data_IF_616072732374
#
_entry.id   IF_616072732374
#
_cell.length_a   1.000
_cell.length_b   1.000
_cell.length_c   1.000
_cell.angle_alpha   90.00
_cell.angle_beta   90.00
_cell.angle_gamma   90.00
#
_symmetry.space_group_name_H-M   'P 1'
#
loop_
_entity.id
_entity.type
_entity.pdbx_description
1 polymer ?
#
# COMPACT_ATOMS: atom_id res chain seq x y z
N UNK A 1 -21.91 -16.15 10.56
CA UNK A 1 -20.95 -15.73 10.11
C UNK A 1 -20.96 -14.10 10.26
N UNK A 2 -20.56 -14.06 11.27
CA UNK A 2 -20.30 -12.43 11.98
C UNK A 2 -18.84 -12.20 11.51
N UNK A 3 -19.07 -10.93 10.34
CA UNK A 3 -17.60 -9.92 9.74
C UNK A 3 -17.19 -9.22 11.40
N UNK A 4 -16.25 -10.02 12.03
CA UNK A 4 -15.55 -9.38 13.30
C UNK A 4 -14.71 -8.22 12.71
N UNK A 5 -15.29 -7.29 12.54
CA UNK A 5 -13.87 -5.52 12.16
C UNK A 5 -12.56 -6.32 13.10
N UNK A 6 -11.94 -6.12 12.90
CA UNK A 6 -10.53 -6.17 13.45
C UNK A 6 -9.80 -4.40 13.36
N UNK A 7 -9.73 -3.73 14.30
CA UNK A 7 -9.26 -2.73 14.34
C UNK A 7 -8.15 -2.74 14.81
N UNK A 8 -7.15 -1.82 14.09
CA UNK A 8 -5.74 -1.82 14.60
C UNK A 8 -5.37 -0.34 15.16
N UNK A 9 -4.25 -0.42 16.24
CA UNK A 9 -3.66 1.20 16.48
C UNK A 9 -2.84 1.48 14.82
N UNK A 10 -2.67 2.60 14.75
CA UNK A 10 -1.77 3.21 14.17
C UNK A 10 0.38 2.50 14.22
N UNK A 11 0.78 2.27 15.37
CA UNK A 11 1.44 1.97 16.01
C UNK A 11 1.85 0.55 15.52
N UNK A 12 0.63 -0.44 15.64
CA UNK A 12 0.62 -1.95 15.05
C UNK A 12 0.68 -1.76 13.82
N UNK A 13 0.25 -0.95 12.83
CA UNK A 13 0.51 -1.29 11.75
C UNK A 13 2.27 -0.83 11.29
N UNK A 14 2.70 0.05 11.86
CA UNK A 14 3.42 0.48 11.94
C UNK A 14 4.99 -0.45 12.25
N UNK A 15 4.28 -1.30 12.86
CA UNK A 15 5.52 -2.40 13.14
C UNK A 15 5.84 -3.71 12.19
N UNK A 16 5.26 -3.88 10.71
CA UNK A 16 4.92 -4.33 9.80
C UNK A 16 5.50 -3.59 8.37
N UNK A 17 6.39 -3.71 8.89
CA UNK A 17 7.67 -2.61 7.59
C UNK A 17 8.44 -3.81 7.07
N UNK A 18 8.80 -4.93 6.87
CA UNK A 18 9.10 -5.52 6.48
C UNK A 18 9.02 -6.18 5.18
N UNK A 19 9.98 -6.93 3.93
CA UNK A 19 9.98 -7.31 2.64
C UNK A 19 8.88 -8.49 3.31
N UNK A 20 8.64 -9.72 3.80
CA UNK A 20 7.84 -10.43 4.42
C UNK A 20 7.06 -10.25 4.99
N UNK A 21 6.99 -8.64 5.51
CA UNK A 21 5.57 -8.66 6.58
C UNK A 21 5.41 -6.76 6.49
N UNK A 22 4.76 -6.86 5.56
CA UNK A 22 4.52 -4.89 5.10
C UNK A 22 3.33 -5.23 4.74
N UNK A 23 2.91 -3.82 5.74
CA UNK A 23 1.18 -3.16 5.98
C UNK A 23 1.41 -2.23 5.63
N UNK A 24 0.17 -1.90 4.94
CA UNK A 24 -0.14 -0.18 4.99
C UNK A 24 -1.68 -0.12 4.92
N UNK A 25 -1.97 1.56 4.84
CA UNK A 25 -3.34 1.79 5.35
C UNK A 25 -3.92 2.49 4.44
N UNK A 26 -5.02 2.41 3.53
CA UNK A 26 -5.52 2.43 2.29
C UNK A 26 -7.15 2.88 2.92
N UNK A 27 -7.17 4.25 2.60
CA UNK A 27 -8.54 4.79 3.67
C UNK A 27 -9.12 4.43 4.38
N UNK A 28 -8.33 4.17 5.49
CA UNK A 28 -8.73 3.59 6.85
C UNK A 28 -9.00 1.97 7.16
N UNK A 29 -8.55 1.66 5.93
CA UNK A 29 -8.01 -0.21 5.51
C UNK A 29 -6.60 -0.59 5.93
N UNK A 30 -6.54 -1.31 6.84
CA UNK A 30 -5.43 -1.96 6.77
C UNK A 30 -5.48 -2.91 5.79
N UNK A 31 -4.27 -3.26 4.88
CA UNK A 31 -3.76 -4.37 4.08
C UNK A 31 -2.65 -4.54 4.25
N UNK A 32 -2.38 -6.51 4.40
CA UNK A 32 -1.23 -6.89 4.13
C UNK A 32 -0.95 -7.24 2.71
N UNK A 33 0.30 -6.38 2.35
CA UNK A 33 0.83 -6.22 0.71
C UNK A 33 1.98 -7.32 0.71
N UNK A 34 2.02 -8.08 1.76
CA UNK A 34 3.01 -9.19 1.41
C UNK A 34 3.70 -9.99 0.64
N UNK A 35 2.50 -10.51 -0.10
CA UNK A 35 2.06 -11.37 -1.02
C UNK A 35 1.93 -10.66 -2.27
N UNK A 36 2.50 -8.99 -2.79
CA UNK A 36 2.52 -8.09 -3.48
C UNK A 36 3.58 -8.06 -4.05
N UNK A 37 4.50 -8.27 -2.27
CA UNK A 37 5.98 -8.05 -2.77
C UNK A 37 6.53 -9.25 -3.25
N UNK A 38 5.91 -10.56 -2.35
CA UNK A 38 6.88 -11.21 -2.95
C UNK A 38 6.19 -11.75 -4.94
N UNK A 39 4.88 -11.31 -5.00
CA UNK A 39 5.00 -11.81 -6.60
C UNK A 39 5.47 -10.90 -7.62
N UNK A 40 5.62 -9.74 -7.00
CA UNK A 40 6.62 -8.54 -7.98
C UNK A 40 8.22 -8.57 -7.24
N UNK A 41 8.66 -9.60 -6.56
CA UNK A 41 9.62 -8.81 -6.07
C UNK A 41 10.94 -9.18 -6.48
N UNK A 42 11.13 -9.68 -7.81
CA UNK A 42 11.30 -9.42 -9.09
C UNK A 42 12.45 -7.81 -9.39
N UNK A 43 11.44 -7.28 -10.18
CA UNK A 43 11.16 -6.12 -9.93
C UNK A 43 11.38 -5.30 -8.73
N UNK A 44 12.43 -4.36 -8.93
CA UNK A 44 13.04 -4.06 -7.56
C UNK A 44 12.23 -2.24 -7.46
N UNK A 45 11.82 -1.73 -8.63
CA UNK A 45 11.50 -0.28 -9.06
C UNK A 45 9.68 -0.60 -8.79
N UNK A 46 9.28 -1.64 -9.23
CA UNK A 46 7.53 -1.57 -8.51
C UNK A 46 7.88 -1.71 -6.83
N UNK A 47 8.85 -2.75 -6.25
CA UNK A 47 8.54 -2.56 -4.92
C UNK A 47 9.32 -1.45 -3.92
N UNK A 48 10.05 -1.19 -4.39
CA UNK A 48 10.83 0.05 -3.76
C UNK A 48 9.72 1.28 -3.23
N UNK A 49 8.48 1.65 -3.77
CA UNK A 49 8.06 2.48 -3.20
C UNK A 49 7.28 2.46 -1.78
N UNK A 50 6.48 0.54 -2.44
CA UNK A 50 5.77 0.22 -1.44
C UNK A 50 6.83 -0.37 -0.52
N UNK A 51 7.96 -0.60 -0.28
CA UNK A 51 8.46 -0.57 0.75
C UNK A 51 9.04 0.62 1.86
N UNK A 52 9.32 1.65 0.95
CA UNK A 52 9.54 2.94 1.67
C UNK A 52 8.55 3.22 2.46
N UNK A 53 6.83 2.98 1.68
CA UNK A 53 5.72 3.79 2.81
C UNK A 53 5.19 2.52 3.71
N UNK A 54 5.64 1.19 3.78
CA UNK A 54 5.67 0.45 4.60
C UNK A 54 5.25 1.21 5.80
N UNK A 55 3.68 0.26 6.66
CA UNK A 55 3.47 0.85 7.74
C UNK A 55 2.94 1.54 7.79
N UNK A 56 2.69 2.80 6.42
CA UNK A 56 2.14 3.84 6.30
C UNK A 56 0.51 4.16 5.81
N UNK A 57 0.08 5.23 6.11
CA UNK A 57 -1.02 5.68 5.11
C UNK A 57 -0.64 5.86 4.02
N UNK A 58 -1.24 5.19 3.27
CA UNK A 58 -0.83 6.02 1.49
C UNK A 58 -1.95 6.22 1.01
N UNK A 59 -3.17 6.70 1.63
CA UNK A 59 -4.47 6.82 0.78
C UNK A 59 -4.34 7.56 0.06
N UNK A 60 -3.23 8.61 0.33
CA UNK A 60 -2.79 9.98 -1.24
C UNK A 60 -2.62 9.61 -2.56
N UNK A 61 -1.84 7.74 -2.59
CA UNK A 61 -1.99 7.48 -3.32
C UNK A 61 -2.97 6.94 -4.37
N UNK A 62 -4.18 7.12 -4.19
CA UNK A 62 -5.35 6.98 -4.23
C UNK A 62 -6.81 8.15 -4.58
N UNK A 63 -7.23 8.00 -5.93
CA UNK A 63 -8.19 8.97 -5.51
C UNK A 63 -9.70 8.55 -4.98
N UNK A 64 -9.93 9.45 -4.17
CA UNK A 64 -11.33 9.13 -2.83
C UNK A 64 -12.57 8.41 -3.79
N UNK A 65 -12.79 8.39 -5.03
CA UNK A 65 -13.90 7.42 -5.42
C UNK A 65 -13.79 6.22 -5.81
N UNK A 66 -12.53 5.57 -5.39
CA UNK A 66 -12.59 4.26 -5.19
C UNK A 66 -12.39 3.18 -6.45
N UNK A 67 -12.32 3.55 -7.82
CA UNK A 67 -12.28 3.21 -8.82
C UNK A 67 -10.64 4.05 -9.31
N UNK A 68 -10.25 3.80 -8.66
CA UNK A 68 -8.85 4.11 -8.89
C UNK A 68 -8.28 3.44 -10.70
N UNK A 69 -8.74 4.73 -11.54
CA UNK A 69 -7.94 4.95 -13.09
C UNK A 69 -6.55 5.13 -12.24
N UNK A 70 -5.66 3.91 -12.74
CA UNK A 70 -4.36 4.18 -12.12
C UNK A 70 -4.22 5.38 -13.54
N UNK A 71 -4.12 6.40 -13.17
CA UNK A 71 -3.56 7.13 -14.14
C UNK A 71 -1.81 7.34 -14.01
N UNK A 72 -1.39 6.00 -14.42
CA UNK A 72 -0.04 6.62 -14.10
C UNK A 72 0.39 7.93 -15.06
N UNK A 73 0.83 8.83 -14.30
CA UNK A 73 0.64 10.21 -14.77
C UNK A 73 2.37 9.95 -15.17
N UNK A 74 1.87 9.58 -16.37
CA UNK A 74 2.90 9.43 -18.00
C UNK A 74 3.37 11.62 -17.60
N UNK A 75 4.54 11.32 -16.47
CA UNK A 75 4.94 13.06 -17.31
C UNK A 75 5.41 12.67 -18.86
N UNK A 76 4.61 13.61 -19.52
CA UNK A 76 4.66 14.27 -20.67
C UNK A 76 3.55 15.37 -20.69
N UNK A 77 3.82 16.86 -20.39
CA UNK A 77 4.80 17.56 -21.38
C UNK A 77 5.77 18.17 -21.12
N UNK A 78 7.31 17.97 -20.85
CA UNK A 78 8.58 19.38 -21.26
C UNK A 78 7.84 19.84 -22.20
N UNK A 79 7.44 20.90 -22.50
CA UNK A 79 6.85 22.43 -23.40
C UNK A 79 5.31 22.36 -23.69
#
# INVERSE_FOLDING_TARGET
>A
MAWRNKYFLPEEVGSHKTRDDCWMTIHGLVKNVSGLIEEFGHDADLVKPILREAGNDVSYWFEKNGLGEIIVSTATSLQ
#
